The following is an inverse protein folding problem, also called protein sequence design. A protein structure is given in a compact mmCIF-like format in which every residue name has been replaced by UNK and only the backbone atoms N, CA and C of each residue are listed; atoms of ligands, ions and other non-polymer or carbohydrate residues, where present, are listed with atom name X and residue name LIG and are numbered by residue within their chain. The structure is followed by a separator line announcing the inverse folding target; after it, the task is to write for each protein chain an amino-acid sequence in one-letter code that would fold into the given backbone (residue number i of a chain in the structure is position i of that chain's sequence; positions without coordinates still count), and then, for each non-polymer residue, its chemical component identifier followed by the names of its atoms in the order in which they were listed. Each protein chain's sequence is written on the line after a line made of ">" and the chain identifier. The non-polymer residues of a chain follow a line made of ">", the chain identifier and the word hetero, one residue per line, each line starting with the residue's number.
data_IF_130653169150
#
_entry.id   IF_130653169150
#
_cell.length_a   1.000
_cell.length_b   1.000
_cell.length_c   1.000
_cell.angle_alpha   90.00
_cell.angle_beta   90.00
_cell.angle_gamma   90.00
#
_symmetry.space_group_name_H-M   'P 1'
#
loop_
_entity.id
_entity.type
_entity.pdbx_description
1 polymer ?
#
# COMPACT_ATOMS: atom_id res chain seq x y z
N UNK A 1 -2.50 15.29 -21.67
CA UNK A 1 -2.93 15.51 -20.23
C UNK A 1 -2.46 14.34 -19.79
N UNK A 2 -1.17 13.68 -19.21
CA UNK A 2 -0.96 12.49 -18.89
C UNK A 2 -1.10 12.24 -17.17
N UNK A 3 -2.64 12.18 -17.33
CA UNK A 3 -3.11 11.69 -16.10
C UNK A 3 -2.15 10.32 -14.89
N UNK A 4 -1.74 11.71 -13.63
CA UNK A 4 -0.87 10.84 -12.58
C UNK A 4 -1.42 9.68 -11.94
N UNK A 5 -1.05 9.14 -11.96
CA UNK A 5 -1.45 7.63 -11.58
C UNK A 5 -0.71 7.38 -10.22
N UNK A 6 -0.96 7.46 -8.63
CA UNK A 6 -0.45 6.68 -7.67
C UNK A 6 -1.77 5.64 -7.44
N UNK A 7 -1.37 4.52 -8.16
CA UNK A 7 -2.51 3.43 -7.42
C UNK A 7 -2.21 2.84 -6.46
N UNK A 8 -3.41 2.52 -5.65
CA UNK A 8 -3.68 2.01 -4.22
C UNK A 8 -3.33 0.95 -4.07
N UNK A 9 -2.81 0.17 -3.31
CA UNK A 9 -2.67 -1.11 -3.10
C UNK A 9 -2.51 -2.36 -4.58
N UNK A 10 -1.84 -2.40 -5.59
CA UNK A 10 -2.21 -3.56 -6.05
C UNK A 10 -1.22 -4.46 -6.22
N UNK A 11 -2.22 -5.18 -6.37
CA UNK A 11 -1.86 -6.95 -6.36
C UNK A 11 -1.32 -7.56 -7.97
N UNK A 12 0.31 -7.38 -7.97
CA UNK A 12 0.94 -8.68 -9.10
C UNK A 12 1.40 -9.68 -8.82
N UNK A 13 0.94 -10.53 -10.30
CA UNK A 13 1.53 -12.25 -9.68
C UNK A 13 1.78 -12.76 -10.97
N UNK A 14 0.99 -12.83 -12.37
CA UNK A 14 1.26 -13.68 -13.27
C UNK A 14 2.33 -12.68 -14.22
N UNK A 15 3.60 -13.43 -13.92
CA UNK A 15 4.72 -13.33 -14.75
C UNK A 15 4.68 -13.67 -16.62
N UNK A 16 5.17 -12.80 -17.15
CA UNK A 16 5.19 -13.32 -18.84
C UNK A 16 6.06 -14.23 -18.71
N UNK A 17 6.63 -15.14 -19.61
CA UNK A 17 7.64 -15.94 -19.93
C UNK A 17 8.94 -15.56 -20.59
N UNK A 18 8.50 -14.08 -20.75
CA UNK A 18 9.70 -13.15 -21.85
C UNK A 18 11.43 -12.72 -20.83
N UNK A 19 10.84 -12.84 -19.46
CA UNK A 19 11.89 -12.72 -18.36
C UNK A 19 11.20 -13.44 -17.24
N UNK A 20 12.05 -14.72 -16.97
CA UNK A 20 11.92 -14.78 -15.63
C UNK A 20 12.93 -14.82 -14.52
N UNK A 21 13.89 -14.30 -14.59
CA UNK A 21 14.80 -13.41 -13.47
C UNK A 21 13.87 -12.88 -12.54
N UNK A 22 14.65 -12.69 -11.12
CA UNK A 22 14.59 -12.63 -9.76
C UNK A 22 14.32 -10.61 -9.89
N UNK A 23 13.45 -10.11 -9.52
CA UNK A 23 12.81 -8.82 -9.22
C UNK A 23 13.03 -8.36 -8.00
N UNK A 24 13.16 -8.95 -6.92
CA UNK A 24 13.06 -8.18 -5.53
C UNK A 24 14.64 -9.00 -5.02
N UNK A 25 14.92 -8.08 -3.70
CA UNK A 25 15.53 -8.85 -2.83
C UNK A 25 14.94 -8.74 -1.46
N UNK A 26 15.92 -9.42 -0.66
CA UNK A 26 15.25 -9.57 0.72
C UNK A 26 16.50 -8.71 1.66
N UNK A 27 16.11 -8.00 2.91
CA UNK A 27 16.91 -7.82 3.83
C UNK A 27 18.46 -7.71 4.35
N UNK A 28 18.81 -9.16 3.66
CA UNK A 28 20.40 -9.39 3.23
C UNK A 28 20.79 -9.26 1.93
N UNK A 29 19.88 -8.44 1.30
CA UNK A 29 20.17 -7.84 -0.52
C UNK A 29 21.08 -8.86 -1.21
N UNK A 30 20.10 -10.48 -0.97
CA UNK A 30 20.01 -11.59 -2.02
C UNK A 30 18.43 -11.18 -2.51
N UNK A 31 19.18 -11.70 -3.66
CA UNK A 31 17.73 -11.90 -4.48
C UNK A 31 16.87 -13.33 -4.35
N UNK A 32 15.41 -13.06 -4.47
CA UNK A 32 14.40 -13.63 -4.10
C UNK A 32 13.97 -14.74 -5.42
N UNK A 33 14.85 -15.90 -5.25
CA UNK A 33 15.07 -16.81 -6.63
C UNK A 33 13.77 -16.92 -7.16
N UNK A 34 13.59 -16.89 -8.47
CA UNK A 34 12.52 -17.50 -9.64
C UNK A 34 13.07 -18.85 -10.15
N UNK A 35 13.68 -19.51 -9.94
CA UNK A 35 14.44 -20.59 -10.13
C UNK A 35 13.31 -21.92 -10.40
N UNK A 36 12.39 -22.05 -8.91
CA UNK A 36 11.52 -22.38 -9.31
C UNK A 36 10.33 -22.21 -10.19
N UNK A 37 9.73 -22.77 -10.96
CA UNK A 37 8.39 -21.92 -11.76
C UNK A 37 7.28 -21.50 -10.95
N UNK A 38 7.19 -22.16 -9.46
CA UNK A 38 6.40 -21.77 -8.56
C UNK A 38 6.43 -20.89 -7.92
N UNK A 39 7.89 -19.79 -8.00
CA UNK A 39 8.19 -18.56 -7.31
C UNK A 39 8.41 -17.29 -8.34
N UNK A 40 8.51 -18.00 -9.63
CA UNK A 40 8.80 -16.93 -11.08
C UNK A 40 7.28 -15.97 -10.63
N UNK A 41 5.84 -16.76 -10.46
CA UNK A 41 4.59 -16.09 -10.46
C UNK A 41 4.09 -15.91 -8.52
N UNK A 42 5.40 -15.48 -7.75
CA UNK A 42 5.20 -14.95 -6.89
C UNK A 42 4.43 -13.45 -6.74
N UNK A 43 3.06 -13.43 -6.27
CA UNK A 43 2.53 -12.03 -6.14
C UNK A 43 3.88 -10.84 -5.02
N UNK A 44 3.25 -9.63 -5.84
CA UNK A 44 3.63 -8.71 -5.03
C UNK A 44 2.71 -7.18 -4.85
N UNK A 45 2.47 -6.67 -3.86
CA UNK A 45 1.94 -5.48 -3.70
C UNK A 45 2.44 -4.30 -4.18
N UNK A 46 1.58 -3.50 -4.75
CA UNK A 46 2.62 -2.48 -5.47
C UNK A 46 1.77 -1.01 -5.27
N UNK A 47 2.76 -0.42 -4.97
CA UNK A 47 2.15 1.20 -5.26
C UNK A 47 3.27 1.70 -6.25
N UNK A 48 2.32 2.61 -6.89
CA UNK A 48 2.48 3.80 -7.57
C UNK A 48 3.19 4.78 -7.88
N UNK A 49 4.47 5.44 -8.32
CA UNK A 49 4.31 6.89 -8.67
C UNK A 49 4.07 7.16 -9.90
N UNK A 50 4.85 8.41 -10.63
CA UNK A 50 4.12 8.79 -12.00
C UNK A 50 5.11 7.71 -12.77
N UNK A 51 6.44 7.99 -12.70
CA UNK A 51 7.26 6.60 -13.66
C UNK A 51 7.96 5.22 -12.67
N UNK A 52 7.43 5.17 -11.46
CA UNK A 52 8.46 4.18 -10.71
C UNK A 52 7.18 3.28 -9.72
N UNK A 53 7.61 2.11 -9.30
CA UNK A 53 6.98 1.42 -8.81
C UNK A 53 7.37 0.45 -7.78
N UNK A 54 6.93 0.45 -6.22
CA UNK A 54 7.56 0.35 -5.27
C UNK A 54 6.75 -0.93 -5.00
N UNK A 55 7.19 -1.81 -4.10
CA UNK A 55 6.20 -3.21 -4.26
C UNK A 55 7.39 -3.84 -3.16
N UNK A 56 6.64 -4.75 -2.60
CA UNK A 56 6.79 -5.45 -1.31
C UNK A 56 6.11 -7.38 -1.84
N UNK A 57 7.28 -8.20 -1.64
CA UNK A 57 7.02 -9.24 -2.20
C UNK A 57 6.33 -10.23 -0.94
N UNK A 58 5.20 -10.73 -1.75
CA UNK A 58 4.27 -11.71 -0.63
C UNK A 58 4.58 -12.99 -0.71
N UNK A 59 4.53 -13.22 0.50
CA UNK A 59 5.05 -15.27 0.62
C UNK A 59 4.23 -16.21 0.82
N UNK A 60 3.51 -16.93 0.30
CA UNK A 60 3.10 -18.18 0.94
C UNK A 60 2.74 -18.59 2.74
N UNK A 61 2.66 -18.65 3.50
CA UNK A 61 3.27 -19.51 4.62
C UNK A 61 2.80 -20.86 4.50
N UNK A 62 3.81 -21.77 4.97
CA UNK A 62 3.59 -22.93 4.56
C UNK A 62 4.39 -23.58 6.41
N UNK A 63 4.14 -24.84 6.42
CA UNK A 63 4.63 -25.17 7.61
C UNK A 63 5.92 -25.54 7.75
N UNK A 64 6.67 -25.43 6.98
CA UNK A 64 8.06 -25.16 6.62
C UNK A 64 8.72 -23.77 6.90
N UNK A 65 7.89 -23.01 6.66
CA UNK A 65 8.28 -21.59 7.03
C UNK A 65 7.60 -20.91 8.06
N UNK A 66 6.52 -21.32 8.87
CA UNK A 66 5.20 -20.88 9.61
C UNK A 66 5.90 -19.79 10.57
N UNK A 67 7.10 -20.67 11.25
CA UNK A 67 7.21 -20.28 12.39
C UNK A 67 8.51 -18.64 12.52
N UNK A 68 9.17 -18.95 11.99
CA UNK A 68 10.31 -18.19 10.75
C UNK A 68 9.48 -16.45 10.28
N UNK A 69 8.39 -16.71 9.48
CA UNK A 69 7.67 -15.90 9.18
C UNK A 69 6.99 -15.18 10.02
N UNK A 70 5.93 -16.05 11.14
CA UNK A 70 5.57 -15.13 11.93
C UNK A 70 6.16 -14.60 13.12
N UNK A 71 7.52 -14.92 13.73
CA UNK A 71 8.62 -14.42 14.43
C UNK A 71 9.10 -12.82 13.68
N UNK A 72 9.15 -12.56 12.62
CA UNK A 72 9.86 -11.96 11.66
C UNK A 72 8.32 -10.57 11.72
N UNK A 73 8.73 -9.65 12.99
CA UNK A 73 7.63 -9.11 12.78
C UNK A 73 7.85 -7.31 11.95
N UNK A 74 8.79 -7.68 10.88
CA UNK A 74 8.65 -6.58 9.68
C UNK A 74 8.15 -7.28 8.57
N UNK A 75 7.13 -8.51 9.04
CA UNK A 75 6.08 -8.60 8.08
C UNK A 75 4.44 -8.44 8.63
N UNK A 76 3.91 -8.28 7.30
CA UNK A 76 2.50 -8.21 7.82
C UNK A 76 2.04 -9.59 7.71
N UNK A 77 1.56 -10.26 8.53
CA UNK A 77 0.46 -11.80 8.41
C UNK A 77 -0.65 -11.90 8.23
N UNK A 78 -1.05 -12.48 6.82
CA UNK A 78 -2.56 -12.21 6.58
C UNK A 78 -3.27 -14.04 6.92
N UNK A 79 -3.41 -14.09 8.03
CA UNK A 79 -4.10 -15.67 8.26
C UNK A 79 -5.59 -16.06 7.88
N UNK A 80 -5.78 -17.37 7.73
CA UNK A 80 -6.75 -18.13 7.16
C UNK A 80 -7.59 -17.94 5.92
N UNK A 81 -6.50 -17.09 5.14
CA UNK A 81 -6.47 -16.08 3.81
C UNK A 81 -6.01 -16.19 3.02
N UNK A 82 -5.99 -16.00 1.52
CA UNK A 82 -4.32 -15.22 0.64
C UNK A 82 -4.57 -13.95 0.40
N UNK A 83 -3.66 -13.34 -0.66
CA UNK A 83 -3.56 -11.80 -0.46
C UNK A 83 -5.00 -11.70 -1.47
N UNK A 84 -5.69 -12.26 -2.23
CA UNK A 84 -6.88 -12.34 -2.83
C UNK A 84 -7.91 -12.21 -2.10
N UNK A 85 -8.06 -12.41 -0.32
CA UNK A 85 -9.25 -12.57 -0.14
C UNK A 85 -9.93 -14.46 0.41
N UNK A 86 -9.52 -15.08 -0.79
CA UNK A 86 -9.86 -16.49 -0.93
C UNK A 86 -8.88 -17.51 0.24
N UNK A 87 -10.11 -18.30 0.51
CA UNK A 87 -9.79 -18.86 2.16
C UNK A 87 -8.26 -20.03 1.47
N UNK A 88 -7.28 -19.80 2.75
CA UNK A 88 -6.10 -20.56 2.52
C UNK A 88 -5.90 -21.03 4.12
N UNK A 89 -4.78 -22.62 3.92
CA UNK A 89 -5.17 -23.29 5.17
C UNK A 89 -4.21 -22.19 6.08
N UNK A 90 -3.22 -21.40 5.43
CA UNK A 90 -2.36 -20.89 7.09
C UNK A 90 -2.60 -19.50 5.98
N UNK A 91 -2.22 -19.13 5.32
CA UNK A 91 -2.69 -17.70 5.08
C UNK A 91 -1.12 -17.24 4.14
N UNK A 92 -0.90 -15.72 4.26
CA UNK A 92 0.03 -15.47 3.08
C UNK A 92 1.10 -14.32 4.26
N UNK A 93 2.05 -14.07 3.79
CA UNK A 93 2.67 -13.20 4.64
C UNK A 93 3.63 -11.83 3.72
N UNK A 94 3.17 -10.73 3.82
CA UNK A 94 3.82 -9.35 2.90
C UNK A 94 4.93 -8.89 3.60
N UNK A 95 6.00 -8.87 2.94
CA UNK A 95 7.46 -8.83 3.46
C UNK A 95 7.52 -7.33 3.30
N UNK A 96 7.90 -6.21 4.59
CA UNK A 96 8.01 -4.75 4.44
C UNK A 96 9.56 -4.50 5.03
N UNK A 97 10.44 -5.29 4.89
CA UNK A 97 11.86 -5.37 5.60
C UNK A 97 12.43 -4.58 4.16
N UNK A 98 11.56 -4.86 3.17
CA UNK A 98 12.47 -4.06 1.61
C UNK A 98 11.28 -3.47 0.72
N UNK A 99 11.71 -2.33 0.84
CA UNK A 99 11.10 -1.60 -0.55
C UNK A 99 11.53 -2.07 -2.02
N UNK A 100 11.39 -2.56 -2.62
CA UNK A 100 11.87 -2.31 -4.19
C UNK A 100 11.17 -1.96 -5.08
N UNK A 101 11.66 -1.41 -5.61
CA UNK A 101 11.76 0.02 -6.77
C UNK A 101 11.80 -0.58 -8.33
N UNK A 102 11.27 -0.12 -9.37
CA UNK A 102 11.55 -0.47 -10.70
C UNK A 102 10.52 0.46 -11.60
N UNK A 103 11.00 0.69 -12.27
CA UNK A 103 10.48 1.94 -13.47
C UNK A 103 9.07 1.19 -13.48
N UNK A 104 8.14 2.19 -13.99
CA UNK A 104 6.68 1.42 -14.11
C UNK A 104 6.51 0.91 -15.46
N UNK A 105 6.77 1.40 -16.80
CA UNK A 105 6.95 0.73 -18.22
C UNK A 105 7.96 -0.78 -17.65
N UNK A 106 9.17 -0.71 -17.26
CA UNK A 106 9.53 -1.87 -17.17
C UNK A 106 9.27 -3.01 -16.37
N UNK A 107 8.37 -2.42 -14.79
CA UNK A 107 7.36 -3.63 -14.03
C UNK A 107 6.40 -4.47 -14.79
N UNK A 108 5.31 -3.47 -15.52
CA UNK A 108 4.35 -3.73 -16.20
C UNK A 108 4.34 -4.46 -17.43
N UNK A 109 5.37 -4.42 -18.15
CA UNK A 109 6.26 -5.05 -18.91
C UNK A 109 6.58 -6.84 -19.20
N UNK A 110 6.12 -7.17 -17.47
CA UNK A 110 6.82 -8.50 -17.45
C UNK A 110 6.13 -9.28 -17.07
N UNK A 111 4.67 -8.55 -17.14
CA UNK A 111 3.44 -9.52 -15.97
C UNK A 111 2.59 -9.23 -17.36
N UNK A 112 1.45 -10.63 -17.66
CA UNK A 112 1.02 -11.06 -18.26
C UNK A 112 -0.71 -10.10 -18.14
N UNK A 113 -0.65 -8.97 -19.52
CA UNK A 113 -2.15 -8.31 -19.54
C UNK A 113 -3.28 -8.45 -19.02
N UNK A 114 -3.79 -9.54 -19.46
CA UNK A 114 -4.95 -10.29 -19.46
C UNK A 114 -5.14 -11.05 -18.34
N UNK A 115 -4.09 -11.21 -17.15
CA UNK A 115 -4.32 -12.06 -15.97
C UNK A 115 -5.60 -11.55 -14.82
N UNK A 116 -6.13 -12.37 -14.54
CA UNK A 116 -7.14 -11.99 -13.59
C UNK A 116 -6.74 -11.62 -12.17
N UNK A 117 -5.21 -12.24 -12.18
CA UNK A 117 -4.43 -12.34 -11.06
C UNK A 117 -3.99 -10.84 -10.96
N UNK A 118 -3.32 -9.86 -11.70
CA UNK A 118 -2.76 -9.04 -12.08
C UNK A 118 -3.56 -7.84 -12.19
N UNK A 119 -3.22 -6.76 -11.47
CA UNK A 119 -3.55 -5.30 -11.55
C UNK A 119 -4.90 -5.51 -10.63
N UNK A 120 -5.00 -6.13 -9.84
CA UNK A 120 -5.82 -6.05 -8.64
C UNK A 120 -6.27 -5.65 -7.15
N UNK A 121 -6.86 -5.13 -7.09
CA UNK A 121 -7.12 -4.15 -5.29
C UNK A 121 -6.69 -5.12 -4.44
N UNK A 122 -5.85 -4.43 -3.70
CA UNK A 122 -5.34 -4.95 -2.69
C UNK A 122 -6.69 -4.87 -1.39
N UNK A 123 -6.67 -5.83 -0.53
CA UNK A 123 -8.20 -5.30 0.18
C UNK A 123 -7.97 -4.42 1.27
N UNK A 124 -8.45 -3.16 1.66
CA UNK A 124 -8.44 -2.12 2.23
C UNK A 124 -8.18 -2.53 3.95
N UNK A 125 -8.29 -3.80 4.04
CA UNK A 125 -7.66 -4.21 5.47
C UNK A 125 -6.70 -4.13 5.77
N UNK A 126 -6.34 -5.08 4.92
CA UNK A 126 -4.64 -5.58 4.57
C UNK A 126 -3.63 -4.28 4.14
N UNK A 127 -4.52 -3.69 3.15
CA UNK A 127 -3.34 -2.14 2.84
C UNK A 127 -3.10 -1.77 4.11
N UNK A 128 -4.43 -0.89 5.26
CA UNK A 128 -4.26 -0.27 6.11
C UNK A 128 -2.89 -1.30 7.11
N UNK A 129 -3.30 -2.08 7.28
CA UNK A 129 -2.03 -3.02 7.99
C UNK A 129 -0.73 -3.13 7.17
N UNK A 130 -0.68 -2.78 6.08
CA UNK A 130 0.23 -2.82 5.19
C UNK A 130 1.30 -1.04 5.47
N UNK A 131 0.67 -0.26 5.22
CA UNK A 131 0.73 0.88 5.13
C UNK A 131 1.18 1.48 6.38
N UNK A 132 0.51 1.11 7.43
CA UNK A 132 0.88 0.63 9.11
C UNK A 132 1.88 0.74 9.69
N UNK A 133 2.40 -0.48 9.02
CA UNK A 133 3.46 -1.39 9.25
C UNK A 133 4.90 -0.67 9.04
N UNK A 134 4.67 -0.25 7.00
CA UNK A 134 5.89 0.10 6.89
C UNK A 134 6.12 1.94 7.19
N UNK A 135 5.22 2.78 7.75
CA UNK A 135 5.09 3.61 8.90
C UNK A 135 5.80 3.82 9.94
N UNK A 136 5.42 2.61 10.93
CA UNK A 136 6.58 2.06 11.96
C UNK A 136 8.29 1.71 11.46
N UNK A 137 8.08 1.08 10.14
CA UNK A 137 9.59 0.74 9.61
C UNK A 137 10.31 1.79 9.49
N UNK A 138 10.01 2.65 8.87
CA UNK A 138 10.71 4.14 8.07
C UNK A 138 10.66 5.06 9.10
N UNK A 139 10.22 4.98 10.05
CA UNK A 139 10.24 5.82 11.28
C UNK A 139 11.53 5.26 12.52
N UNK A 140 11.77 3.94 12.24
CA UNK A 140 13.06 3.15 13.08
C UNK A 140 13.79 3.10 12.11
N UNK A 141 14.08 3.63 11.03
CA UNK A 141 15.54 2.90 10.06
C UNK A 141 15.01 1.80 9.87
N UNK A 142 14.52 0.54 9.72
CA UNK A 142 14.45 -0.33 9.74
C UNK A 142 13.85 -0.83 8.36
N UNK A 143 13.80 0.28 7.55
CA UNK A 143 13.24 -0.67 6.03
C UNK A 143 14.63 -0.75 5.08
N UNK A 144 15.27 -1.09 4.51
CA UNK A 144 15.70 -0.69 3.26
C UNK A 144 15.52 -0.95 1.41
N UNK A 145 16.06 -0.24 0.69
CA UNK A 145 15.23 -0.02 -0.84
C UNK A 145 16.36 -0.67 -1.57
N UNK A 146 15.94 -1.42 -2.89
CA UNK A 146 15.98 -2.08 -3.65
C UNK A 146 15.58 -0.91 -5.24
N UNK A 147 16.28 -0.87 -6.10
CA UNK A 147 15.80 -0.63 -7.27
C UNK A 147 16.68 -2.01 -8.37
N UNK A 148 15.22 -2.31 -9.09
CA UNK A 148 15.71 -2.62 -10.47
C UNK A 148 15.92 -1.35 -11.77
N UNK A 149 17.31 -1.75 -12.44
CA UNK A 149 17.74 -0.92 -13.25
C UNK A 149 17.89 -1.31 -14.64
N UNK A 150 17.67 -2.86 -14.75
CA UNK A 150 17.14 -3.59 -15.53
C UNK A 150 17.78 -5.21 -15.92
N UNK A 151 17.98 -5.75 -16.95
CA UNK A 151 18.30 -6.91 -17.03
C UNK A 151 19.36 -7.40 -18.00
N UNK A 152 20.55 -8.45 -17.75
CA UNK A 152 21.18 -9.01 -18.78
C UNK A 152 20.61 -10.15 -18.92
N UNK A 153 21.28 -11.24 -19.48
CA UNK A 153 20.75 -12.20 -20.11
C UNK A 153 20.39 -13.12 -19.26
N UNK A 154 21.13 -13.55 -18.10
CA UNK A 154 21.38 -14.13 -17.07
C UNK A 154 21.15 -13.35 -15.66
N UNK A 155 21.39 -12.59 -15.10
CA UNK A 155 21.21 -11.79 -14.40
C UNK A 155 19.85 -10.47 -14.38
N UNK A 156 19.56 -9.69 -13.16
CA UNK A 156 18.94 -8.47 -12.90
C UNK A 156 20.03 -7.49 -12.43
N UNK A 157 20.01 -6.35 -12.85
CA UNK A 157 20.93 -5.51 -12.65
C UNK A 157 19.77 -4.85 -11.75
N UNK A 158 20.62 -4.91 -10.24
CA UNK A 158 20.00 -4.02 -8.95
C UNK A 158 21.49 -2.68 -8.58
N UNK A 159 20.37 -1.57 -8.05
CA UNK A 159 21.11 -1.12 -6.95
C UNK A 159 20.66 -1.02 -5.75
N UNK A 160 21.68 -1.57 -4.59
CA UNK A 160 21.30 -1.60 -3.33
C UNK A 160 21.16 -0.19 -2.64
N UNK A 161 20.64 -0.68 -1.47
CA UNK A 161 20.07 0.72 -0.23
C UNK A 161 20.83 1.76 -0.23
N UNK A 162 22.30 1.41 -0.35
CA UNK A 162 23.17 2.56 -0.05
C UNK A 162 23.78 3.17 -1.35
N UNK A 163 23.05 3.14 -2.07
CA UNK A 163 23.57 3.24 -3.37
C UNK A 163 21.85 3.88 -4.18
N UNK A 164 21.16 3.93 -3.59
CA UNK A 164 19.95 4.11 -4.54
C UNK A 164 19.81 5.93 -4.31
N UNK A 165 19.39 6.32 -5.39
CA UNK A 165 19.26 8.09 -5.24
C UNK A 165 18.23 8.30 -4.27
N UNK A 166 18.41 9.57 -3.42
CA UNK A 166 17.69 9.71 -2.12
C UNK A 166 16.38 10.17 -2.44
N UNK A 167 15.86 10.60 -3.37
CA UNK A 167 14.87 10.82 -4.06
C UNK A 167 13.63 9.99 -4.11
N UNK A 168 14.25 8.54 -4.72
CA UNK A 168 13.09 7.45 -4.41
C UNK A 168 13.37 7.12 -3.06
N UNK A 169 13.49 7.15 -1.87
CA UNK A 169 13.61 7.33 -0.82
C UNK A 169 12.63 8.14 -0.05
N UNK A 170 12.76 9.47 -0.38
CA UNK A 170 11.86 10.31 0.19
C UNK A 170 10.55 10.63 -0.35
N UNK A 171 10.57 10.03 -1.52
CA UNK A 171 9.30 10.20 -2.41
C UNK A 171 8.21 9.35 -1.62
N UNK A 172 8.74 7.48 -1.56
CA UNK A 172 8.55 6.42 -0.49
C UNK A 172 7.73 6.86 0.70
N UNK A 173 8.78 7.60 1.64
CA UNK A 173 8.19 7.76 2.43
C UNK A 173 7.12 9.60 2.69
N UNK A 174 7.61 10.16 1.86
CA UNK A 174 6.41 11.32 1.61
C UNK A 174 5.21 10.33 1.28
N UNK A 175 4.56 9.35 0.59
CA UNK A 175 3.85 8.54 0.23
C UNK A 175 2.99 8.27 1.52
N UNK A 176 4.09 7.42 2.46
CA UNK A 176 3.75 6.71 3.16
C UNK A 176 2.99 7.97 4.83
N UNK A 177 3.86 8.94 4.76
CA UNK A 177 3.69 9.93 5.60
C UNK A 177 2.30 10.85 5.03
N UNK A 178 1.99 10.95 4.44
CA UNK A 178 0.96 11.20 3.47
C UNK A 178 -0.28 10.83 3.67
N UNK A 179 -0.23 9.28 3.49
CA UNK A 179 -1.32 7.87 3.67
C UNK A 179 -1.66 7.92 4.92
N UNK A 180 -0.40 8.30 6.12
CA UNK A 180 -0.89 8.06 8.04
C UNK A 180 -1.22 9.19 8.38
N UNK A 181 -1.24 10.78 7.54
CA UNK A 181 -1.83 11.81 7.90
C UNK A 181 -3.31 11.90 8.02
N UNK A 182 -3.70 11.35 6.14
CA UNK A 182 -4.88 11.35 6.09
C UNK A 182 -5.64 10.40 7.05
N UNK A 183 -5.08 9.27 7.36
CA UNK A 183 -5.91 7.90 7.62
C UNK A 183 -6.05 8.66 9.62
N UNK A 184 -5.14 9.65 10.30
CA UNK A 184 -5.82 10.29 10.84
C UNK A 184 -6.32 11.41 11.09
N UNK A 185 -6.77 11.82 9.75
CA UNK A 185 -7.90 13.41 9.62
C UNK A 185 -9.15 12.71 10.16
N UNK A 186 -10.00 13.50 10.74
CA UNK A 186 -11.49 13.35 10.76
C UNK A 186 -12.37 12.87 9.37
N UNK A 187 -12.74 11.99 9.20
CA UNK A 187 -13.42 11.62 8.03
C UNK A 187 -14.12 12.49 6.92
N UNK A 188 -14.66 13.54 7.93
CA UNK A 188 -15.56 14.74 7.32
C UNK A 188 -14.75 15.97 6.94
N UNK A 189 -13.45 15.88 7.37
CA UNK A 189 -12.20 17.09 6.81
C UNK A 189 -11.66 15.62 5.31
N UNK A 190 -12.04 15.01 4.75
CA UNK A 190 -10.38 13.99 4.04
C UNK A 190 -10.62 14.46 3.09
N UNK A 191 -12.00 15.45 1.99
CA UNK A 191 -12.17 15.95 0.93
C UNK A 191 -11.34 17.06 1.33
N UNK A 192 -11.17 17.76 2.14
CA UNK A 192 -10.52 18.96 1.99
C UNK A 192 -8.58 18.84 2.23
N UNK A 193 -8.43 17.81 3.29
CA UNK A 193 -6.83 17.40 3.13
C UNK A 193 -6.41 16.82 1.69
N UNK A 194 -7.76 16.22 1.00
CA UNK A 194 -7.18 15.33 -0.17
C UNK A 194 -6.95 16.48 -1.44
N UNK A 195 -7.97 17.57 -1.44
CA UNK A 195 -7.74 18.40 -2.28
C UNK A 195 -6.83 19.46 -2.44
N UNK A 196 -5.68 19.67 -1.41
CA UNK A 196 -4.46 19.92 -1.42
C UNK A 196 -3.43 18.99 -1.97
N UNK A 197 -3.46 17.78 -1.99
CA UNK A 197 -2.66 16.38 -2.36
C UNK A 197 -2.90 16.53 -3.90
N UNK A 198 -1.94 15.95 -5.09
CA UNK A 198 -1.85 15.61 -5.83
C UNK A 198 -3.02 14.73 -6.29
N UNK A 199 -3.81 14.71 -7.72
CA UNK A 199 -5.05 13.93 -7.84
C UNK A 199 -4.83 12.75 -7.92
N UNK A 200 -3.65 12.18 -7.96
CA UNK A 200 -2.97 11.12 -7.36
C UNK A 200 -3.48 10.00 -5.95
N UNK A 201 -3.93 11.01 -5.33
CA UNK A 201 -4.51 10.61 -3.85
C UNK A 201 -6.03 10.24 -3.83
N UNK A 202 -6.60 10.62 -5.00
CA UNK A 202 -8.26 10.71 -4.44
C UNK A 202 -9.03 9.34 -4.22
N UNK A 203 -8.17 8.60 -5.06
CA UNK A 203 -8.35 7.00 -4.65
C UNK A 203 -8.25 6.96 -3.42
N UNK A 204 -7.40 7.28 -1.97
CA UNK A 204 -7.85 7.29 -1.33
C UNK A 204 -9.10 7.49 -0.50
N UNK A 205 -9.90 8.27 -0.88
CA UNK A 205 -11.06 8.78 -0.29
C UNK A 205 -11.90 7.64 -0.07
N UNK A 206 -12.22 6.85 -1.12
CA UNK A 206 -13.37 5.68 -0.83
C UNK A 206 -12.68 4.76 0.30
N UNK A 207 -11.05 4.39 0.00
CA UNK A 207 -10.65 3.84 1.16
C UNK A 207 -10.76 4.24 2.47
N UNK A 208 -10.69 5.45 2.77
CA UNK A 208 -11.03 5.70 4.26
C UNK A 208 -12.12 6.02 4.43
N UNK A 209 -13.14 5.93 3.66
CA UNK A 209 -14.68 5.90 4.17
C UNK A 209 -14.81 4.59 4.28
N UNK A 210 -14.19 3.55 3.45
CA UNK A 210 -14.78 2.15 4.00
C UNK A 210 -14.36 2.13 5.24
N UNK A 211 -12.63 2.29 5.80
CA UNK A 211 -12.25 2.45 7.12
C UNK A 211 -12.93 2.40 8.47
N UNK A 212 -13.59 3.96 8.24
CA UNK A 212 -14.65 4.57 8.74
C UNK A 212 -15.41 3.97 9.22
N UNK A 213 -16.48 2.98 8.75
CA UNK A 213 -17.44 2.28 8.28
C UNK A 213 -18.75 3.15 8.19
N UNK A 214 -18.57 4.15 7.72
CA UNK A 214 -19.61 4.78 7.53
C UNK A 214 -19.76 4.35 6.37
N UNK A 215 -20.99 4.74 5.57
CA UNK A 215 -21.65 5.24 3.81
C UNK A 215 -21.13 6.16 3.43
N UNK A 216 -21.15 6.04 1.96
CA UNK A 216 -20.13 7.53 1.56
C UNK A 216 -21.58 8.67 1.43
N UNK A 217 -22.89 8.48 1.45
CA UNK A 217 -23.79 9.20 1.59
C UNK A 217 -23.93 9.84 3.01
N UNK A 218 -23.34 9.33 4.04
CA UNK A 218 -23.45 10.03 5.22
C UNK A 218 -21.92 10.61 5.41
N UNK A 219 -21.40 10.26 4.58
CA UNK A 219 -20.19 11.57 5.07
C UNK A 219 -20.60 12.93 3.98
N UNK A 220 -21.05 12.21 2.96
CA UNK A 220 -21.38 13.64 1.97
C UNK A 220 -22.18 14.22 2.63
N UNK A 221 -23.45 14.10 3.32
CA UNK A 221 -24.34 14.56 3.92
C UNK A 221 -24.32 15.45 5.09
N UNK A 222 -23.56 15.09 5.61
CA UNK A 222 -22.72 15.56 6.89
C UNK A 222 -21.66 16.68 6.40
N UNK A 223 -20.72 16.64 5.18
CA UNK A 223 -20.46 17.76 4.74
C UNK A 223 -21.19 18.92 4.34
N UNK A 224 -22.59 18.69 3.99
CA UNK A 224 -23.61 19.58 3.39
C UNK A 224 -24.37 20.60 4.11
N UNK A 225 -24.55 20.13 5.41
CA UNK A 225 -25.18 20.91 6.96
C UNK A 225 -24.21 21.64 7.30
N UNK A 226 -24.38 22.81 7.16
CA UNK A 226 -23.66 24.26 8.23
C UNK A 226 -23.75 23.33 9.29
N UNK A 227 -22.55 23.69 10.18
CA UNK A 227 -22.56 22.85 11.78
C UNK A 227 -23.39 23.83 12.37
N UNK A 228 -24.51 23.86 12.56
CA UNK A 228 -25.52 24.19 14.63
C UNK A 228 -25.51 22.44 14.65
N UNK A 229 -24.17 22.01 15.28
CA UNK A 229 -24.15 21.45 16.20
C UNK A 229 -25.37 21.35 17.02
N UNK A 230 -25.45 19.72 17.39
CA UNK A 230 -26.78 19.54 18.51
C UNK A 230 -26.73 20.47 19.66
N UNK A 231 -25.67 20.64 20.18
CA UNK A 231 -24.76 21.67 20.94
C UNK A 231 -25.25 22.87 20.86
N UNK A 232 -25.44 23.86 19.95
CA UNK A 232 -25.95 24.53 20.09
C UNK A 232 -27.12 25.71 20.14
N UNK A 233 -27.62 24.14 19.38
CA UNK A 233 -29.20 24.07 19.54
C UNK A 233 -29.86 24.48 21.08
N UNK A 234 -29.63 23.33 22.16
CA UNK A 234 -29.25 23.18 23.19
C UNK A 234 -28.45 24.35 24.07
N UNK A 235 -27.68 25.40 24.10
CA UNK A 235 -27.17 26.17 24.14
C UNK A 235 -28.09 27.21 23.70
N UNK A 236 -28.68 27.67 22.84
CA UNK A 236 -29.52 28.42 22.33
C UNK A 236 -31.01 28.17 23.14
N UNK A 237 -31.61 27.25 23.58
CA UNK A 237 -32.93 26.65 24.16
C UNK A 237 -32.51 26.86 26.12
N UNK A 238 -31.08 26.58 26.46
CA UNK A 238 -30.55 27.04 27.92
C UNK A 238 -30.72 28.26 27.98
N UNK A 239 -29.77 29.40 27.23
CA UNK A 239 -29.69 30.92 27.01
C UNK A 239 -31.53 31.72 27.06
N UNK A 240 -32.63 30.60 26.03
CA UNK A 240 -33.52 31.33 26.08
C UNK A 240 -34.54 31.00 27.43
N UNK A 241 -34.06 30.58 28.18
CA UNK A 241 -34.52 29.82 29.59
C UNK A 241 -34.22 31.16 30.42
N UNK A 242 -32.78 31.17 30.52
CA UNK A 242 -32.18 32.64 31.62
C UNK A 242 -32.39 33.84 31.54
N UNK A 243 -33.57 34.78 30.03
CA UNK A 243 -33.18 35.79 29.77
C UNK A 243 -35.38 36.13 30.35
N UNK A 244 -35.80 35.09 30.98
CA UNK A 244 -36.65 35.06 31.42
C UNK A 244 -37.55 35.00 33.05
N UNK A 245 -36.17 35.50 33.36
CA UNK A 245 -36.53 35.87 34.92
C UNK A 245 -35.57 37.11 35.15
#
# INVERSE_FOLDING_TARGET
>A
MNSNYIMFGKIYKVRNNKNNLPIAINKNENTIGTIKTYKLNRPYVVFYSNDKVYFLPVKTIRNSNRKSTNVDKKNVIISNINIYRNEAPIGNAINCSVINVMDKELFESLFEKDSKWNNVDLDNEIYYEVMTKLFALVHSNNVKFSQVIGFTKTKTKFIKDKKINQQIKDDAFNFINTYTKLLYTPIYFIDKELSKLPDTYLGLRKHFIFLSGLEEDEVNNAMKKPSKTKRQREAKKQAALLDNH
#
